data_IF_860643705195
#
_entry.id   IF_860643705195
#
_cell.length_a   1.000
_cell.length_b   1.000
_cell.length_c   1.000
_cell.angle_alpha   90.00
_cell.angle_beta   90.00
_cell.angle_gamma   90.00
#
_symmetry.space_group_name_H-M   'P 1'
#
loop_
_entity.id
_entity.type
_entity.pdbx_description
1 polymer ?
#
# COMPACT_ATOMS: atom_id res chain seq x y z
N UNK A 1 -14.63 10.57 3.77
CA UNK A 1 -14.39 12.51 3.22
C UNK A 1 -12.86 11.99 3.13
N UNK A 2 -12.51 12.24 1.59
CA UNK A 2 -11.45 11.83 0.94
C UNK A 2 -10.36 13.07 1.12
N UNK A 3 -9.24 13.21 2.27
CA UNK A 3 -8.61 14.27 2.36
C UNK A 3 -7.10 14.33 2.15
N UNK A 4 -6.28 13.35 1.28
CA UNK A 4 -5.63 13.39 0.79
C UNK A 4 -5.66 12.75 -1.31
N UNK A 5 -4.42 13.16 -1.58
CA UNK A 5 -4.48 13.17 -3.20
C UNK A 5 -2.84 12.98 -3.45
N UNK A 6 -2.87 11.48 -3.78
CA UNK A 6 -1.65 10.93 -3.82
C UNK A 6 -1.17 10.78 -5.22
N UNK A 7 -0.54 11.48 -5.87
CA UNK A 7 0.06 12.03 -7.28
C UNK A 7 1.13 11.10 -8.27
N UNK A 8 0.06 10.37 -9.04
CA UNK A 8 1.30 8.96 -9.70
C UNK A 8 1.77 8.81 -11.12
N UNK A 9 2.65 9.20 -11.91
CA UNK A 9 2.65 9.65 -13.16
C UNK A 9 1.59 10.31 -13.98
N UNK A 10 1.27 11.61 -13.66
CA UNK A 10 0.43 12.33 -14.36
C UNK A 10 -1.19 12.14 -13.40
N UNK A 11 -1.46 11.16 -12.40
CA UNK A 11 -2.61 10.46 -12.45
C UNK A 11 -3.06 10.81 -11.35
N UNK A 12 -4.10 11.01 -10.88
CA UNK A 12 -4.62 11.34 -8.75
C UNK A 12 -5.15 10.16 -8.30
N UNK A 13 -4.82 9.46 -7.51
CA UNK A 13 -5.20 8.34 -6.55
C UNK A 13 -6.45 9.42 -5.25
N UNK A 14 -7.34 9.55 -5.18
CA UNK A 14 -7.74 10.14 -3.39
C UNK A 14 -8.12 9.16 -2.55
N UNK A 15 -7.41 9.11 -1.38
CA UNK A 15 -7.63 8.51 -0.44
C UNK A 15 -8.18 8.72 1.06
N UNK A 16 -7.89 8.06 2.16
CA UNK A 16 -7.97 8.72 3.49
C UNK A 16 -6.65 8.58 4.07
N UNK A 17 -6.30 9.92 4.81
CA UNK A 17 -5.40 9.62 5.73
C UNK A 17 -5.08 8.87 6.81
N UNK A 18 -5.94 8.56 7.00
CA UNK A 18 -6.57 7.80 8.53
C UNK A 18 -5.93 6.40 8.10
N UNK A 19 -6.52 6.04 7.00
CA UNK A 19 -6.69 4.96 6.78
C UNK A 19 -5.03 4.27 6.15
N UNK A 20 -4.75 5.00 5.51
CA UNK A 20 -2.64 4.94 5.01
C UNK A 20 -1.84 5.28 6.06
N UNK A 21 -2.13 5.80 6.97
CA UNK A 21 -1.24 5.92 8.19
C UNK A 21 -1.31 4.40 9.18
N UNK A 22 -2.94 4.08 9.23
CA UNK A 22 -3.01 3.18 9.50
C UNK A 22 -1.86 1.84 9.31
N UNK A 23 -1.89 1.70 7.81
CA UNK A 23 -1.56 0.53 7.05
C UNK A 23 0.31 1.08 6.79
N UNK A 24 0.97 1.87 6.89
CA UNK A 24 2.07 2.54 6.20
C UNK A 24 2.70 3.33 8.08
N UNK A 25 3.91 2.85 8.00
CA UNK A 25 4.51 3.62 8.87
C UNK A 25 5.39 4.75 8.45
N UNK A 26 5.68 4.69 6.94
CA UNK A 26 5.79 6.04 6.16
C UNK A 26 5.00 6.99 6.47
N UNK A 27 3.44 6.61 5.78
CA UNK A 27 2.66 7.19 5.97
C UNK A 27 2.53 7.92 6.78
N UNK A 28 2.45 7.31 8.15
CA UNK A 28 2.07 7.90 9.37
C UNK A 28 3.33 9.17 10.46
N UNK A 29 4.09 8.78 9.55
CA UNK A 29 5.03 9.54 10.52
C UNK A 29 5.53 10.98 9.15
N UNK A 30 5.25 10.53 8.20
CA UNK A 30 5.00 11.86 7.02
C UNK A 30 3.49 12.80 7.67
N UNK A 31 2.82 12.36 7.69
CA UNK A 31 1.70 12.76 8.54
C UNK A 31 1.98 13.68 9.96
N UNK A 32 2.60 13.17 10.52
CA UNK A 32 3.00 13.89 11.98
C UNK A 32 3.81 14.80 11.70
N UNK A 33 4.67 15.05 11.18
CA UNK A 33 5.85 15.68 10.88
C UNK A 33 5.07 17.06 9.92
N UNK A 34 4.21 17.21 9.54
CA UNK A 34 3.91 18.50 8.35
C UNK A 34 2.24 18.28 9.16
N UNK A 35 1.93 19.80 9.84
CA UNK A 35 0.86 20.09 10.54
C UNK A 35 -0.55 20.26 9.80
N UNK A 36 -1.08 19.70 10.25
CA UNK A 36 -2.61 19.42 8.95
C UNK A 36 -3.08 21.02 8.27
N UNK A 37 -2.72 21.10 7.03
CA UNK A 37 -3.71 22.47 6.61
C UNK A 37 -4.10 21.88 5.49
N UNK A 38 -5.56 22.20 4.88
CA UNK A 38 -6.29 21.95 4.15
C UNK A 38 -5.74 21.12 2.53
N UNK A 39 -5.93 19.61 2.65
CA UNK A 39 -5.54 18.76 1.09
C UNK A 39 -3.98 18.72 1.10
N UNK A 40 -3.71 17.72 1.96
CA UNK A 40 -2.47 16.99 1.79
C UNK A 40 -2.45 16.57 -0.31
N UNK A 41 -1.16 16.68 -1.05
CA UNK A 41 -0.93 16.65 -2.06
C UNK A 41 0.65 15.54 -2.30
N UNK A 42 0.35 14.37 -1.90
CA UNK A 42 1.73 13.77 -2.13
C UNK A 42 2.40 13.55 -3.53
N UNK A 43 3.35 13.77 -4.27
CA UNK A 43 3.90 13.22 -5.25
C UNK A 43 4.57 11.99 -5.01
N UNK A 44 4.82 10.94 -5.83
CA UNK A 44 4.83 10.03 -5.60
C UNK A 44 5.64 9.75 -6.91
N UNK A 45 6.89 10.58 -7.12
CA UNK A 45 7.72 10.00 -8.30
C UNK A 45 8.58 8.19 -8.26
N UNK A 46 8.38 8.01 -9.43
CA UNK A 46 9.43 6.67 -9.85
C UNK A 46 8.31 5.48 -9.19
N UNK A 47 6.93 5.42 -8.89
CA UNK A 47 5.81 4.41 -9.08
C UNK A 47 4.71 4.72 -9.65
N UNK A 48 5.01 3.57 -10.38
CA UNK A 48 3.22 3.35 -11.22
C UNK A 48 2.56 3.75 -10.78
N UNK A 49 1.60 4.26 -11.24
CA UNK A 49 -0.11 4.55 -11.17
C UNK A 49 -0.65 3.36 -10.48
N UNK A 50 -0.36 2.01 -11.48
CA UNK A 50 -1.14 1.10 -11.36
C UNK A 50 -0.35 0.22 -10.15
N UNK A 51 0.71 0.64 -10.15
CA UNK A 51 0.77 -0.16 -8.48
C UNK A 51 0.39 0.56 -7.61
N UNK A 52 0.45 1.91 -7.53
CA UNK A 52 0.04 2.53 -5.94
C UNK A 52 -1.10 2.02 -5.98
N UNK A 53 -2.47 1.81 -6.93
CA UNK A 53 -3.36 1.82 -7.01
C UNK A 53 -4.12 0.27 -6.76
N UNK A 54 -2.75 -0.85 -6.80
CA UNK A 54 -3.12 -1.73 -5.86
C UNK A 54 -2.58 -1.75 -4.38
N UNK A 55 -2.10 -0.49 -4.31
CA UNK A 55 -1.26 -0.86 -2.74
C UNK A 55 -2.42 -0.04 -2.26
N UNK A 56 -2.92 0.91 -2.52
CA UNK A 56 -4.17 1.46 -2.09
C UNK A 56 -4.99 0.65 -2.31
N UNK A 57 -5.45 -0.14 -2.57
CA UNK A 57 -6.86 -1.22 -3.05
C UNK A 57 -6.50 -2.15 -2.10
N UNK A 58 -5.15 -2.22 -1.83
CA UNK A 58 -4.60 -3.74 -0.83
C UNK A 58 -4.90 -3.01 0.48
N UNK A 59 -4.65 -1.88 1.03
CA UNK A 59 -4.99 -1.36 2.35
C UNK A 59 -6.62 -1.47 2.54
N UNK A 60 -7.27 -1.00 1.38
CA UNK A 60 -9.08 -0.60 2.00
C UNK A 60 -9.82 -2.46 2.25
N UNK A 61 -9.00 -3.20 1.03
CA UNK A 61 -9.75 -4.86 1.20
C UNK A 61 -8.84 -6.00 1.98
N UNK A 62 -7.85 -5.63 2.18
CA UNK A 62 -6.71 -6.80 2.49
C UNK A 62 -6.51 -7.62 1.64
N UNK A 63 -6.94 -7.51 0.57
CA UNK A 63 -6.54 -8.02 -0.53
C UNK A 63 -6.50 -7.36 -2.13
N UNK A 64 -5.56 -7.48 -3.21
CA UNK A 64 -5.72 -7.42 -4.13
C UNK A 64 -5.16 -8.43 -5.49
N UNK A 65 -5.47 -8.16 -6.49
CA UNK A 65 -4.91 -8.77 -7.62
C UNK A 65 -3.92 -7.70 -8.27
N UNK A 66 -3.03 -8.22 -8.91
CA UNK A 66 -1.16 -7.79 -9.08
C UNK A 66 -1.14 -8.13 -10.36
N UNK A 67 -0.97 -7.80 -11.80
CA UNK A 67 -0.28 -8.37 -12.64
C UNK A 67 1.04 -9.17 -12.41
N UNK A 68 1.87 -9.78 -13.42
CA UNK A 68 2.62 -10.60 -13.03
C UNK A 68 3.97 -9.78 -13.00
N UNK A 69 3.81 -8.91 -14.04
CA UNK A 69 4.92 -8.23 -14.23
C UNK A 69 4.97 -6.93 -13.47
N UNK A 70 3.76 -6.73 -12.79
CA UNK A 70 4.04 -5.30 -11.83
C UNK A 70 4.31 -6.11 -10.31
N UNK A 71 4.45 -7.60 -10.22
CA UNK A 71 4.38 -7.73 -8.97
C UNK A 71 5.60 -7.69 -8.19
N UNK A 72 6.99 -7.34 -8.80
CA UNK A 72 7.96 -7.40 -8.29
C UNK A 72 8.15 -5.31 -7.60
N UNK A 73 7.89 -4.70 -8.84
CA UNK A 73 7.30 -3.20 -8.48
C UNK A 73 6.43 -2.73 -7.58
N UNK A 74 5.11 -3.90 -7.11
CA UNK A 74 4.50 -3.88 -5.83
C UNK A 74 5.41 -3.97 -4.29
N UNK A 75 6.21 -5.24 -4.28
CA UNK A 75 6.48 -5.39 -3.33
C UNK A 75 7.75 -4.58 -2.84
N UNK A 76 8.90 -4.38 -4.10
CA UNK A 76 9.73 -2.68 -3.55
C UNK A 76 8.80 -1.73 -3.25
N UNK A 77 7.48 -1.63 -3.77
CA UNK A 77 6.96 0.26 -3.49
C UNK A 77 6.70 -0.40 -2.25
N UNK A 78 5.75 -1.33 -1.77
CA UNK A 78 5.56 -1.74 -0.45
C UNK A 78 6.37 -1.53 0.55
N UNK A 79 7.86 -2.49 0.38
CA UNK A 79 8.92 -2.30 1.19
C UNK A 79 9.31 -0.98 1.52
N UNK A 80 9.71 0.08 0.25
CA UNK A 80 9.62 1.39 0.50
C UNK A 80 8.42 2.68 1.21
N UNK A 81 7.60 2.15 1.22
CA UNK A 81 6.29 2.65 1.94
C UNK A 81 5.80 1.89 3.18
N UNK A 82 6.85 0.85 3.44
CA UNK A 82 6.66 0.31 4.70
C UNK A 82 5.09 -0.08 5.34
N UNK A 83 4.94 -0.79 4.24
CA UNK A 83 3.02 -1.44 4.52
C UNK A 83 3.02 -2.64 5.08
N UNK A 84 1.96 -2.73 6.23
CA UNK A 84 1.91 -3.61 7.43
C UNK A 84 1.51 -4.64 6.25
N UNK A 85 2.26 -6.07 6.57
CA UNK A 85 1.27 -7.40 5.85
C UNK A 85 2.22 -7.71 4.90
N UNK A 86 2.87 -6.53 4.13
CA UNK A 86 3.56 -6.63 2.84
C UNK A 86 5.00 -6.86 3.18
N UNK A 87 5.43 -5.84 4.06
CA UNK A 87 6.53 -5.75 4.33
C UNK A 87 7.33 -6.82 5.99
N UNK A 88 8.65 -7.04 5.69
CA UNK A 88 9.00 -8.24 6.74
C UNK A 88 9.62 -6.84 8.07
N UNK A 89 8.61 -6.66 8.96
CA UNK A 89 9.28 -5.96 10.38
C UNK A 89 9.85 -6.92 11.71
N UNK A 90 11.61 -7.12 11.58
CA UNK A 90 11.79 -8.02 12.63
C UNK A 90 11.08 -8.08 13.74
N UNK A 91 10.80 -6.83 14.04
CA UNK A 91 10.04 -6.75 15.90
C UNK A 91 9.00 -6.96 15.99
N UNK A 92 7.97 -7.45 14.84
CA UNK A 92 6.83 -7.80 14.94
C UNK A 92 6.74 -9.22 14.87
N UNK A 93 6.03 -9.95 15.95
CA UNK A 93 5.69 -11.38 15.83
C UNK A 93 4.64 -11.80 14.45
N UNK A 94 4.79 -12.58 13.79
CA UNK A 94 4.18 -13.07 12.91
C UNK A 94 2.65 -12.92 13.06
N UNK A 95 2.01 -11.86 13.53
CA UNK A 95 0.37 -12.12 13.34
C UNK A 95 -0.66 -11.65 11.84
N UNK A 96 0.27 -11.08 10.77
CA UNK A 96 0.04 -11.21 9.56
C UNK A 96 0.98 -10.85 8.13
N UNK A 97 1.43 -12.92 7.57
CA UNK A 97 2.05 -11.77 6.38
C UNK A 97 0.98 -11.91 5.36
N UNK A 98 1.36 -11.35 4.47
CA UNK A 98 0.73 -11.74 2.98
C UNK A 98 0.91 -12.86 2.52
N UNK A 99 -0.31 -13.33 1.66
CA UNK A 99 0.29 -15.30 0.72
C UNK A 99 0.01 -14.37 -0.44
N UNK A 100 0.65 -15.43 -1.10
CA UNK A 100 0.25 -15.14 -2.57
C UNK A 100 -0.05 -16.14 -3.33
N UNK A 101 -0.73 -15.99 -3.97
CA UNK A 101 -1.59 -17.13 -5.06
C UNK A 101 -2.01 -16.81 -6.61
N UNK A 102 -1.22 -17.81 -7.27
CA UNK A 102 -1.53 -17.82 -8.54
C UNK A 102 -2.91 -17.46 -9.35
N UNK A 103 -3.22 -16.56 -10.23
CA UNK A 103 -4.84 -17.11 -10.80
C UNK A 103 -4.32 -17.38 -11.91
N UNK A 104 -5.12 -17.98 -12.77
CA UNK A 104 -5.89 -18.67 -14.09
C UNK A 104 -5.44 -16.92 -15.29
N UNK A 105 -5.50 -16.04 -15.13
CA UNK A 105 -5.22 -15.10 -15.70
C UNK A 105 -4.27 -14.06 -15.86
N UNK A 106 -2.69 -14.69 -15.69
CA UNK A 106 -1.45 -13.64 -15.26
C UNK A 106 -1.84 -12.52 -14.46
N UNK A 107 -2.60 -13.01 -13.67
CA UNK A 107 -2.71 -12.27 -11.88
C UNK A 107 -2.49 -12.81 -10.85
N UNK A 108 -1.99 -12.29 -9.65
CA UNK A 108 -1.73 -12.81 -8.67
C UNK A 108 -2.31 -12.41 -7.23
N UNK A 109 -2.71 -12.98 -6.79
CA UNK A 109 -3.73 -12.66 -5.72
C UNK A 109 -2.82 -12.07 -4.41
N UNK A 110 -3.02 -11.10 -3.74
CA UNK A 110 -2.19 -10.79 -2.68
C UNK A 110 -3.10 -10.38 -1.86
N UNK A 111 -3.19 -11.25 -0.31
CA UNK A 111 -4.10 -11.65 0.47
C UNK A 111 -3.81 -11.60 2.31
N UNK A 112 -4.03 -10.57 2.80
CA UNK A 112 -3.59 -10.79 4.37
C UNK A 112 -4.07 -12.06 4.78
N UNK A 113 -2.99 -12.74 4.98
CA UNK A 113 -2.93 -14.42 6.23
C UNK A 113 -3.13 -14.05 7.74
N UNK A 114 -4.18 -14.44 7.99
CA UNK A 114 -4.36 -14.09 9.51
C UNK A 114 -3.78 -15.55 9.41
N UNK A 115 -2.68 -15.26 10.74
CA UNK A 115 -2.14 -16.25 11.21
C UNK A 115 -3.51 -16.95 12.45
N UNK A 116 -4.15 -18.44 12.18
CA UNK A 116 -4.63 -18.79 13.23
C UNK A 116 -4.55 -18.72 14.51
N UNK A 117 -4.92 -18.05 15.28
CA UNK A 117 -5.13 -17.34 16.91
C UNK A 117 -5.27 -19.01 17.04
#
# INVERSE_FOLDING_TARGET
>A
MLDITLFCEGRKIRAHKLLLAACSAYFKELFELVPLQHNHMIICSNISHDVMMSLVQFMYLGEVEVPQEHLAEFFCTADKLSIWGLTYDPSDQPAATASVQQTASQCVAVNLCAADV
#
